data_IF_981709265960
#
_entry.id   IF_981709265960
#
_cell.length_a   1.000
_cell.length_b   1.000
_cell.length_c   1.000
_cell.angle_alpha   90.00
_cell.angle_beta   90.00
_cell.angle_gamma   90.00
#
_symmetry.space_group_name_H-M   'P 1'
#
loop_
_entity.id
_entity.type
_entity.pdbx_description
1 polymer ?
#
# COMPACT_ATOMS: atom_id res chain seq x y z
N UNK A 1 8.66 -14.95 -1.74
CA UNK A 1 7.74 -15.01 -3.14
C UNK A 1 8.14 -13.49 -3.78
N UNK A 2 8.97 -13.44 -5.13
CA UNK A 2 9.30 -12.38 -5.87
C UNK A 2 8.04 -11.22 -6.19
N UNK A 3 8.41 -9.98 -6.05
CA UNK A 3 7.37 -9.26 -5.44
C UNK A 3 7.16 -8.90 -7.51
N UNK A 4 6.64 -9.31 -8.63
CA UNK A 4 5.74 -9.20 -9.91
C UNK A 4 6.03 -6.87 -9.91
N UNK A 5 5.97 -6.24 -8.60
CA UNK A 5 6.07 -4.90 -8.97
C UNK A 5 7.39 -4.57 -9.04
N UNK A 6 8.21 -5.05 -8.32
CA UNK A 6 9.69 -4.10 -8.31
C UNK A 6 10.60 -4.79 -8.82
N UNK A 7 10.30 -6.38 -9.23
CA UNK A 7 11.35 -7.39 -9.98
C UNK A 7 12.46 -7.72 -9.10
N UNK A 8 13.43 -8.70 -9.34
CA UNK A 8 14.28 -9.70 -8.41
C UNK A 8 15.40 -8.61 -8.07
N UNK A 9 15.52 -7.09 -8.12
CA UNK A 9 16.48 -6.37 -7.32
C UNK A 9 15.16 -5.39 -6.53
N UNK A 10 15.53 -5.80 -4.96
CA UNK A 10 14.67 -5.00 -3.70
C UNK A 10 15.69 -4.16 -3.37
N UNK A 11 15.95 -2.91 -4.16
CA UNK A 11 16.92 -1.90 -3.59
C UNK A 11 15.86 -1.54 -2.28
N UNK A 12 16.42 -0.88 -1.18
CA UNK A 12 16.19 -0.65 -0.33
C UNK A 12 15.15 1.09 -0.18
N UNK A 13 15.75 1.60 -1.72
CA UNK A 13 15.35 3.28 -1.88
C UNK A 13 14.36 2.51 -2.53
N UNK A 14 13.94 1.78 -2.93
CA UNK A 14 12.63 1.12 -3.87
C UNK A 14 11.07 1.15 -2.57
N UNK A 15 11.79 0.41 -1.48
CA UNK A 15 11.07 0.13 -0.13
C UNK A 15 10.18 1.32 0.05
N UNK A 16 11.73 2.32 0.21
CA UNK A 16 11.39 3.40 0.98
C UNK A 16 10.24 4.05 -0.19
N UNK A 17 10.65 4.32 -1.50
CA UNK A 17 9.24 5.18 -2.19
C UNK A 17 7.72 4.35 -2.64
N UNK A 18 7.89 3.18 -1.85
CA UNK A 18 6.47 2.79 -1.99
C UNK A 18 5.78 2.82 -0.78
N UNK A 19 6.89 2.33 0.62
CA UNK A 19 6.33 2.95 1.72
C UNK A 19 5.97 4.82 1.60
N UNK A 20 6.99 5.34 1.20
CA UNK A 20 5.98 7.16 1.40
C UNK A 20 4.76 7.30 0.30
N UNK A 21 4.92 6.30 -1.16
CA UNK A 21 3.62 6.53 -1.70
C UNK A 21 2.72 6.14 -0.87
N UNK A 22 2.29 4.96 -0.63
CA UNK A 22 1.23 4.57 0.47
C UNK A 22 0.84 5.31 1.58
N UNK A 23 2.25 5.74 2.12
CA UNK A 23 1.83 6.75 3.37
C UNK A 23 0.97 8.36 2.61
N UNK A 24 1.41 8.80 1.42
CA UNK A 24 1.20 9.80 1.12
C UNK A 24 -0.33 9.67 0.46
N UNK A 25 -0.30 8.11 0.15
CA UNK A 25 -1.91 8.45 -0.03
C UNK A 25 -3.18 8.13 0.34
N UNK A 26 -2.34 7.64 1.90
CA UNK A 26 -3.24 7.55 2.90
C UNK A 26 -3.46 8.66 3.69
N UNK A 27 -2.45 9.60 3.55
CA UNK A 27 -2.59 11.10 4.28
C UNK A 27 -3.37 11.48 4.62
N UNK A 28 -3.72 12.19 5.68
CA UNK A 28 -5.25 12.52 5.49
C UNK A 28 -6.31 11.86 5.59
N UNK A 29 -6.64 10.58 5.61
CA UNK A 29 -8.22 9.76 5.86
C UNK A 29 -7.79 9.58 7.16
N UNK A 30 -9.18 9.28 8.07
CA UNK A 30 -9.50 8.78 8.91
C UNK A 30 -9.24 7.15 9.11
N UNK A 31 -8.26 7.26 10.38
CA UNK A 31 -7.89 5.07 9.97
C UNK A 31 -6.36 5.11 9.34
N UNK A 32 -5.51 6.03 8.90
CA UNK A 32 -4.45 5.94 8.16
C UNK A 32 -3.54 4.99 8.57
N UNK A 33 -3.14 3.85 7.78
CA UNK A 33 -1.97 3.48 8.16
C UNK A 33 -0.90 3.80 8.19
N UNK A 34 0.37 3.31 8.69
CA UNK A 34 1.89 4.03 8.62
C UNK A 34 2.18 2.46 8.02
N UNK A 35 2.65 3.16 7.09
CA UNK A 35 4.05 2.08 6.55
C UNK A 35 5.07 2.32 6.94
N UNK A 36 5.84 1.85 6.89
CA UNK A 36 7.18 1.67 7.19
C UNK A 36 8.60 0.72 6.11
N UNK A 37 9.59 1.04 5.36
CA UNK A 37 10.06 0.52 4.51
C UNK A 37 10.92 -0.53 5.76
N UNK A 38 11.11 -2.01 5.57
CA UNK A 38 12.26 -2.69 6.03
C UNK A 38 12.99 -3.36 4.63
N UNK A 39 13.87 -4.07 5.03
CA UNK A 39 15.03 -4.27 4.63
C UNK A 39 14.57 -5.56 3.45
N UNK A 40 13.58 -6.26 4.09
CA UNK A 40 13.36 -7.36 2.94
C UNK A 40 11.51 -7.58 2.72
N UNK A 41 10.60 -5.97 2.73
CA UNK A 41 9.67 -6.05 2.98
C UNK A 41 8.76 -4.01 3.32
N UNK A 42 7.85 -4.48 3.65
CA UNK A 42 7.27 -3.45 4.49
C UNK A 42 6.20 -3.73 6.03
N UNK A 43 6.38 -3.22 7.05
CA UNK A 43 5.73 -2.84 7.83
C UNK A 43 4.56 -2.27 7.99
N UNK A 44 3.10 -2.15 7.71
CA UNK A 44 2.16 -1.56 7.76
C UNK A 44 1.50 -1.36 9.23
N UNK A 45 1.49 -0.34 9.84
CA UNK A 45 0.81 -0.43 11.49
C UNK A 45 -0.79 0.57 11.12
N UNK A 46 -1.67 0.50 11.32
CA UNK A 46 -2.76 0.46 11.48
C UNK A 46 -2.88 1.65 12.80
N UNK A 47 -4.29 2.48 12.78
CA UNK A 47 -4.61 3.44 13.68
C UNK A 47 -4.97 2.85 14.55
N UNK A 48 -5.77 1.83 14.87
CA UNK A 48 -6.12 0.99 15.92
C UNK A 48 -4.80 -0.16 16.63
N UNK A 49 -3.46 0.16 16.25
CA UNK A 49 -2.53 -0.49 16.41
C UNK A 49 -2.09 -2.21 16.23
N UNK A 50 -2.75 -2.58 15.33
CA UNK A 50 -3.04 -3.81 14.70
C UNK A 50 -1.17 -2.94 13.20
N UNK A 51 -0.58 -4.24 13.69
CA UNK A 51 0.43 -4.36 12.60
C UNK A 51 0.90 -5.25 11.73
N UNK A 52 0.64 -5.59 10.17
CA UNK A 52 1.16 -6.26 9.84
C UNK A 52 2.49 -6.54 9.04
N UNK A 53 3.25 -7.23 9.11
CA UNK A 53 4.22 -7.30 7.59
C UNK A 53 4.12 -8.08 7.00
N UNK A 54 4.21 -6.91 5.51
CA UNK A 54 3.89 -7.43 4.23
C UNK A 54 5.13 -7.31 3.43
N UNK A 55 5.16 -8.59 2.54
CA UNK A 55 6.47 -8.81 2.04
C UNK A 55 6.34 -8.42 0.35
N UNK A 56 4.94 -8.54 -0.05
CA UNK A 56 4.66 -8.11 -1.04
C UNK A 56 4.08 -6.83 -1.26
N UNK A 57 3.84 -6.09 -2.39
CA UNK A 57 3.24 -4.60 -2.77
C UNK A 57 1.46 -5.25 -2.54
N UNK A 58 1.28 -6.00 -2.87
CA UNK A 58 0.28 -7.22 -3.09
C UNK A 58 -0.58 -6.77 -1.21
N UNK A 59 0.02 -7.96 -0.43
CA UNK A 59 0.10 -7.94 0.96
C UNK A 59 -0.41 -6.59 1.19
N UNK A 60 0.56 -5.50 1.26
CA UNK A 60 0.21 -4.32 1.91
C UNK A 60 -0.87 -3.66 1.61
N UNK A 61 -1.04 -3.84 0.13
CA UNK A 61 -2.05 -2.98 -0.19
C UNK A 61 -3.53 -3.69 -0.03
N UNK A 62 -4.20 -5.40 0.36
CA UNK A 62 -4.23 -5.97 0.94
C UNK A 62 -4.54 -5.25 2.54
N UNK A 63 -3.67 -5.37 3.01
CA UNK A 63 -3.68 -5.00 4.87
C UNK A 63 -4.26 -3.60 4.81
N UNK A 64 -3.59 -2.38 3.96
CA UNK A 64 -3.99 -1.30 3.90
C UNK A 64 -5.34 -0.65 3.81
N UNK A 65 -6.11 -1.91 2.61
CA UNK A 65 -7.27 -1.36 2.88
C UNK A 65 -8.51 -2.17 4.02
N UNK A 66 -7.52 -3.62 4.36
CA UNK A 66 -8.59 -3.94 5.55
C UNK A 66 -8.24 -3.03 6.96
N UNK A 67 -7.98 -2.09 6.87
CA UNK A 67 -7.50 -0.72 7.94
C UNK A 67 -9.19 -0.29 7.91
N UNK A 68 -9.31 0.16 6.64
CA UNK A 68 -10.46 0.93 6.51
C UNK A 68 -11.47 0.28 6.11
N UNK A 69 -12.20 0.11 7.59
CA UNK A 69 -14.05 -0.49 7.59
C UNK A 69 -14.54 0.36 6.88
N UNK A 70 -14.84 1.82 6.77
CA UNK A 70 -15.68 2.77 6.35
C UNK A 70 -15.42 2.73 5.06
N UNK A 71 -16.30 2.48 3.80
CA UNK A 71 -16.86 2.26 2.62
C UNK A 71 -16.66 3.30 1.83
N UNK A 72 -16.73 4.71 2.77
CA UNK A 72 -16.97 6.19 2.21
C UNK A 72 -15.30 6.17 2.07
N UNK A 73 -14.55 6.25 3.35
CA UNK A 73 -12.86 6.07 3.40
C UNK A 73 -12.44 5.43 2.36
N UNK A 74 -13.27 4.11 1.92
CA UNK A 74 -12.30 3.36 1.09
C UNK A 74 -12.62 3.73 -0.65
N UNK A 75 -13.74 4.54 -0.72
CA UNK A 75 -14.29 5.00 -2.09
C UNK A 75 -13.51 6.14 -2.15
N UNK A 76 -12.58 7.19 -1.23
CA UNK A 76 -12.24 8.34 -1.10
C UNK A 76 -10.46 7.69 -1.49
N UNK A 77 -9.73 6.78 -0.96
CA UNK A 77 -8.77 6.34 -1.14
C UNK A 77 -8.42 5.76 -2.47
N UNK A 78 -9.49 5.07 -3.14
CA UNK A 78 -9.36 4.68 -4.43
C UNK A 78 -9.26 5.84 -5.13
N UNK A 79 -10.00 6.56 -5.29
CA UNK A 79 -9.86 8.03 -6.31
C UNK A 79 -8.61 8.61 -6.04
N UNK A 80 -8.36 8.69 -4.87
CA UNK A 80 -6.60 9.10 -4.50
C UNK A 80 -5.55 8.32 -5.13
N UNK A 81 -5.63 7.17 -4.83
CA UNK A 81 -4.68 5.84 -5.76
C UNK A 81 -4.26 5.97 -6.80
N UNK A 82 -6.09 6.46 -7.70
CA UNK A 82 -6.07 6.55 -8.88
C UNK A 82 -5.52 8.24 -9.67
N UNK A 83 -5.67 9.52 -8.83
CA UNK A 83 -5.18 10.67 -8.93
C UNK A 83 -3.63 10.73 -8.32
N UNK A 84 -3.65 9.92 -7.72
CA UNK A 84 -1.55 9.73 -7.57
C UNK A 84 -0.99 9.28 -8.68
N UNK A 85 -1.69 8.42 -9.19
CA UNK A 85 -1.05 7.21 -10.23
C UNK A 85 -1.45 8.15 -11.53
N UNK A 86 -2.29 9.10 -11.92
CA UNK A 86 -2.39 9.97 -13.02
C UNK A 86 -1.70 11.28 -13.08
N UNK A 87 -0.76 11.67 -11.77
CA UNK A 87 0.01 12.85 -11.53
C UNK A 87 1.31 12.44 -12.53
N UNK A 88 1.44 13.22 -13.22
CA UNK A 88 3.24 13.05 -14.34
C UNK A 88 4.32 13.32 -13.03
N UNK A 89 3.96 13.47 -12.34
CA UNK A 89 5.13 13.95 -11.28
C UNK A 89 5.40 12.44 -10.19
N UNK A 90 4.37 11.75 -10.02
CA UNK A 90 4.55 10.61 -9.89
C UNK A 90 4.82 9.15 -10.75
N UNK A 91 4.74 10.21 -11.88
CA UNK A 91 5.43 8.27 -13.21
C UNK A 91 6.75 7.90 -12.20
N UNK A 92 6.62 6.42 -13.05
CA UNK A 92 7.60 5.72 -12.86
C UNK A 92 7.15 4.64 -11.92
N UNK A 93 7.86 4.20 -10.36
CA UNK A 93 7.99 3.33 -9.33
C UNK A 93 6.78 3.68 -8.38
N UNK A 94 6.35 4.84 -8.09
CA UNK A 94 5.37 5.70 -7.41
C UNK A 94 4.00 5.49 -8.50
N UNK A 95 3.55 5.86 -9.16
CA UNK A 95 2.55 5.29 -10.05
C UNK A 95 2.26 3.93 -10.24
N UNK A 96 2.82 3.20 -10.02
CA UNK A 96 3.01 1.41 -10.14
C UNK A 96 2.88 1.04 -8.76
N UNK A 97 3.36 1.49 -7.97
CA UNK A 97 3.24 1.51 -6.30
C UNK A 97 2.06 1.70 -6.07
N UNK A 98 1.15 2.99 -6.47
CA UNK A 98 -0.09 3.50 -6.47
C UNK A 98 -1.33 2.92 -7.49
N UNK A 99 -0.80 2.31 -8.47
CA UNK A 99 -2.05 1.54 -9.46
C UNK A 99 -2.31 0.28 -9.37
N UNK A 100 -1.02 -0.41 -8.88
CA UNK A 100 -1.72 -1.65 -8.67
C UNK A 100 -2.40 -2.07 -8.18
N UNK A 101 -3.72 -2.90 -9.04
CA UNK A 101 -5.14 -3.46 -7.85
C UNK A 101 -4.71 -5.00 -7.21
N UNK A 102 -4.91 -4.64 -6.04
CA UNK A 102 -4.67 -5.64 -5.11
C UNK A 102 -5.55 -7.05 -5.97
N UNK A 103 -4.45 -8.15 -5.88
CA UNK A 103 -5.28 -9.20 -6.53
C UNK A 103 -6.18 -9.68 -5.81
N UNK A 104 -7.25 -9.92 -6.69
CA UNK A 104 -8.62 -10.87 -5.45
C UNK A 104 -8.41 -11.92 -5.47
N UNK A 105 -7.47 -12.84 -5.70
CA UNK A 105 -6.90 -14.05 -4.84
C UNK A 105 -6.24 -13.98 -3.47
N UNK A 106 -5.99 -12.93 -3.15
CA UNK A 106 -5.72 -11.89 -2.25
C UNK A 106 -6.12 -11.77 -1.17
N UNK A 107 -7.53 -11.80 -1.23
CA UNK A 107 -8.64 -11.45 0.04
C UNK A 107 -8.76 -12.86 0.31
N UNK A 108 -8.29 -13.50 1.56
CA UNK A 108 -8.93 -14.75 2.39
C UNK A 108 -8.20 -13.36 3.55
N UNK A 109 -10.12 -13.45 3.60
CA UNK A 109 -10.63 -12.50 4.71
C UNK A 109 -11.07 -13.46 5.82
N UNK A 110 -9.89 -13.15 6.97
CA UNK A 110 -9.57 -14.20 8.07
C UNK A 110 -9.39 -12.79 8.81
N UNK A 111 -10.25 -11.55 9.15
CA UNK A 111 -10.20 -11.14 10.29
C UNK A 111 -11.50 -11.48 11.43
N UNK A 112 -11.56 -12.54 12.07
CA UNK A 112 -12.66 -12.80 12.83
C UNK A 112 -11.86 -12.80 14.18
#
# INVERSE_FOLDING_TARGET
MADPALGPVRTMRQHLIVAATVNAVCAGLPGAPKVNALKDGWLMTGAAGASAQCQTLDELWSAVLGCFQDPAVLGRLMRRRLAYAADPANAGLPARAAGLPPDPEHYQGDFA
#
